data_IF_538793015617
#
_entry.id   IF_538793015617
#
_cell.length_a   1.000
_cell.length_b   1.000
_cell.length_c   1.000
_cell.angle_alpha   90.00
_cell.angle_beta   90.00
_cell.angle_gamma   90.00
#
_symmetry.space_group_name_H-M   'P 1'
#
loop_
_entity.id
_entity.type
_entity.pdbx_description
1 polymer ?
#
# COMPACT_ATOMS: atom_id res chain seq x y z
N UNK A 1 2.25 -21.30 14.64
CA UNK A 1 1.18 -21.01 14.56
C UNK A 1 1.52 -19.91 14.23
N UNK A 2 0.82 -18.48 13.18
CA UNK A 2 1.08 -17.24 13.11
C UNK A 2 -0.19 -16.43 14.15
N UNK A 3 0.16 -15.04 14.17
CA UNK A 3 -0.93 -13.90 14.75
C UNK A 3 -2.29 -14.28 14.29
N UNK A 4 -3.26 -14.34 15.14
CA UNK A 4 -4.45 -14.01 14.22
C UNK A 4 -5.25 -12.95 14.64
N UNK A 5 -5.68 -12.22 14.00
CA UNK A 5 -6.79 -11.43 13.99
C UNK A 5 -7.88 -11.50 14.83
N UNK A 6 -8.11 -10.69 15.73
CA UNK A 6 -9.39 -10.58 16.49
C UNK A 6 -9.90 -8.81 16.24
N UNK A 7 -11.14 -8.82 16.23
CA UNK A 7 -12.26 -7.74 16.38
C UNK A 7 -12.04 -7.58 14.86
N UNK A 8 -12.62 -8.13 14.03
CA UNK A 8 -12.54 -7.93 12.43
C UNK A 8 -13.55 -7.12 11.91
N UNK A 9 -13.31 -5.76 11.99
CA UNK A 9 -14.60 -4.72 11.12
C UNK A 9 -14.88 -4.86 9.64
N UNK A 10 -15.41 -4.95 8.75
CA UNK A 10 -15.12 -5.02 7.67
C UNK A 10 -16.34 -3.57 6.89
N UNK A 11 -15.93 -2.97 5.94
CA UNK A 11 -16.81 -2.19 5.49
C UNK A 11 -16.51 -2.25 4.08
N UNK A 12 -17.59 -1.93 2.88
CA UNK A 12 -17.54 -2.12 1.60
C UNK A 12 -18.85 -0.91 0.51
N UNK A 13 -18.41 -0.26 -0.48
CA UNK A 13 -19.82 0.30 -1.07
C UNK A 13 -19.64 0.03 -2.21
N UNK A 14 -20.39 0.08 -3.08
CA UNK A 14 -20.74 0.14 -4.45
C UNK A 14 -21.71 1.60 -5.09
N UNK A 15 -22.15 2.27 -4.10
CA UNK A 15 -23.14 3.58 -3.87
C UNK A 15 -22.58 4.42 -3.91
N UNK A 16 -21.80 4.44 -2.64
CA UNK A 16 -20.81 5.36 -2.20
C UNK A 16 -19.43 5.83 -2.64
N UNK A 17 -18.89 6.87 -2.70
CA UNK A 17 -17.74 7.05 -3.13
C UNK A 17 -16.53 6.43 -2.35
N UNK A 18 -15.17 6.25 -2.42
CA UNK A 18 -14.00 6.02 -1.99
C UNK A 18 -13.80 6.78 -0.76
N UNK A 19 -14.02 8.01 -0.58
CA UNK A 19 -14.01 8.46 0.38
C UNK A 19 -14.85 8.57 1.29
N UNK A 20 -16.30 7.72 1.53
CA UNK A 20 -16.99 7.38 2.30
C UNK A 20 -16.54 5.86 3.22
N UNK A 21 -16.02 4.71 2.54
CA UNK A 21 -15.36 3.71 3.38
C UNK A 21 -14.08 3.94 4.09
N UNK A 22 -13.18 5.21 3.27
CA UNK A 22 -12.03 5.68 4.33
C UNK A 22 -12.19 6.42 4.81
N UNK A 23 -13.10 6.90 5.37
CA UNK A 23 -13.86 8.07 6.25
C UNK A 23 -14.48 6.86 7.28
N UNK A 24 -15.38 6.19 7.21
CA UNK A 24 -15.90 5.04 8.22
C UNK A 24 -15.25 3.88 8.40
N UNK A 25 -13.36 3.99 7.69
CA UNK A 25 -12.81 2.98 8.32
C UNK A 25 -12.10 3.93 9.24
N UNK A 26 -11.29 5.07 9.35
CA UNK A 26 -11.11 6.02 10.55
C UNK A 26 -12.25 5.95 11.56
N UNK A 27 -13.56 6.51 11.39
CA UNK A 27 -14.33 6.47 12.52
C UNK A 27 -14.36 4.90 13.30
N UNK A 28 -14.21 3.86 12.95
CA UNK A 28 -13.72 2.49 13.45
C UNK A 28 -12.84 2.92 13.78
N UNK A 29 -11.69 3.15 13.38
CA UNK A 29 -10.21 3.00 14.35
C UNK A 29 -10.54 4.22 15.60
N UNK A 30 -11.16 5.01 15.57
CA UNK A 30 -11.10 6.36 16.08
C UNK A 30 -12.02 5.89 17.83
N UNK A 31 -12.82 5.13 17.25
CA UNK A 31 -14.14 4.71 18.54
C UNK A 31 -13.44 3.56 19.22
N UNK A 32 -12.15 2.64 18.48
CA UNK A 32 -11.46 1.53 19.46
C UNK A 32 -10.37 2.31 20.36
N UNK A 33 -9.46 3.60 19.64
CA UNK A 33 -8.63 4.18 19.96
C UNK A 33 -9.10 5.61 20.45
N UNK A 34 -9.98 6.08 21.10
CA UNK A 34 -10.09 7.46 21.28
C UNK A 34 -9.21 8.32 21.84
N UNK A 35 -8.26 7.57 22.69
CA UNK A 35 -6.93 8.44 22.80
C UNK A 35 -6.07 8.88 21.79
N UNK A 36 -5.84 7.76 21.28
CA UNK A 36 -4.53 7.80 19.84
C UNK A 36 -3.43 6.96 20.97
N UNK A 37 -3.58 6.29 21.50
CA UNK A 37 -2.36 5.63 22.50
C UNK A 37 -1.98 4.72 21.69
N UNK A 38 -2.24 3.78 20.29
CA UNK A 38 -1.77 3.08 19.39
C UNK A 38 -1.27 3.24 18.01
N UNK A 39 -0.31 2.88 17.78
CA UNK A 39 0.26 3.05 16.08
C UNK A 39 -0.88 2.70 15.11
N UNK A 40 -1.20 3.18 14.35
CA UNK A 40 -2.21 2.93 13.27
C UNK A 40 -1.45 2.53 12.01
N UNK A 41 -2.12 1.74 11.41
CA UNK A 41 -1.21 1.16 10.39
C UNK A 41 -2.08 0.67 9.20
N UNK A 42 -1.82 1.61 8.44
CA UNK A 42 -2.59 1.47 6.85
C UNK A 42 -1.95 0.71 5.72
N UNK A 43 -2.75 -0.52 5.69
CA UNK A 43 -2.17 -1.03 4.49
C UNK A 43 -2.64 -0.96 2.58
N UNK A 44 -2.31 -0.72 1.78
CA UNK A 44 -3.00 0.02 0.91
C UNK A 44 -2.46 -0.91 -0.42
N UNK A 45 -2.94 -0.87 -1.99
CA UNK A 45 -2.00 -1.16 -2.82
C UNK A 45 -1.51 -0.39 -3.49
N UNK A 46 -1.52 1.30 -3.17
CA UNK A 46 -0.80 2.31 -3.69
C UNK A 46 -1.76 3.30 -4.59
N UNK A 47 -2.73 3.08 -4.91
CA UNK A 47 -4.01 3.78 -5.40
C UNK A 47 -3.51 5.62 -4.92
N UNK A 48 -3.67 6.00 -6.03
CA UNK A 48 -2.97 7.49 -5.38
C UNK A 48 -4.16 8.19 -4.88
N UNK A 49 -5.13 8.26 -5.13
CA UNK A 49 -6.55 8.90 -4.74
C UNK A 49 -7.01 8.39 -3.72
N UNK A 50 -6.22 6.83 -3.39
CA UNK A 50 -6.78 6.27 -1.89
C UNK A 50 -6.22 6.90 -1.12
N UNK A 51 -4.26 7.37 -1.14
CA UNK A 51 -3.52 7.56 -0.35
C UNK A 51 -3.57 8.88 -0.07
N UNK A 52 -4.47 10.23 -0.93
CA UNK A 52 -4.95 11.06 -0.29
C UNK A 52 -5.54 11.32 0.04
N UNK A 53 -7.05 10.31 0.26
CA UNK A 53 -8.51 10.14 1.13
C UNK A 53 -7.74 9.69 2.50
N UNK A 54 -6.69 9.11 2.60
CA UNK A 54 -6.15 8.68 4.10
C UNK A 54 -5.45 9.71 4.67
N UNK A 55 -4.56 10.07 3.64
CA UNK A 55 -3.88 11.14 4.60
C UNK A 55 -4.96 12.58 4.70
N UNK A 56 -5.58 13.05 4.26
CA UNK A 56 -6.79 13.61 4.60
C UNK A 56 -7.55 13.42 5.89
N UNK A 57 -7.95 12.26 6.03
CA UNK A 57 -8.61 11.59 7.44
C UNK A 57 -7.75 11.71 8.42
N UNK A 58 -6.28 11.38 8.14
CA UNK A 58 -5.42 11.61 9.33
C UNK A 58 -4.74 12.80 9.69
N UNK A 59 -4.81 14.28 8.50
CA UNK A 59 -4.91 15.43 8.98
C UNK A 59 -5.83 15.82 9.41
N UNK A 60 -6.91 15.78 9.36
CA UNK A 60 -8.44 16.23 9.88
C UNK A 60 -8.73 15.69 11.32
N UNK A 61 -7.75 14.35 11.41
CA UNK A 61 -8.03 13.91 13.02
C UNK A 61 -6.73 14.31 13.93
N UNK A 62 -6.15 14.91 12.97
CA UNK A 62 -4.62 15.28 13.68
C UNK A 62 -3.60 13.90 14.04
N UNK A 63 -3.82 13.02 13.34
CA UNK A 63 -3.45 11.23 13.68
C UNK A 63 -2.23 11.46 13.15
N UNK A 64 -1.41 10.58 12.98
CA UNK A 64 -0.13 9.88 12.39
C UNK A 64 -0.52 8.42 12.18
N UNK A 65 -0.34 8.73 10.84
CA UNK A 65 -0.94 6.67 9.95
C UNK A 65 0.93 6.32 9.65
N UNK A 66 0.72 5.00 9.72
CA UNK A 66 1.79 4.77 9.10
C UNK A 66 1.49 4.11 7.85
N UNK A 67 1.34 4.08 6.62
CA UNK A 67 1.02 3.86 5.32
C UNK A 67 2.18 2.49 4.98
N UNK A 68 1.80 1.41 4.62
CA UNK A 68 2.24 0.21 4.00
C UNK A 68 2.30 0.24 2.57
N UNK A 69 2.23 -0.67 1.91
CA UNK A 69 2.28 -0.88 0.24
C UNK A 69 1.89 -2.39 0.57
N UNK A 70 0.96 -3.18 0.00
CA UNK A 70 0.64 -4.48 -0.35
C UNK A 70 1.79 -4.90 -1.42
N UNK A 71 2.54 -5.84 -0.58
CA UNK A 71 4.20 -6.10 -1.63
C UNK A 71 3.70 -6.80 -2.99
N UNK A 72 2.37 -7.69 -2.93
CA UNK A 72 1.56 -8.09 -3.87
C UNK A 72 1.90 -7.50 -5.09
N UNK A 73 0.70 -6.25 -4.80
CA UNK A 73 0.90 -4.51 -5.96
C UNK A 73 2.18 -3.96 -6.03
N UNK A 74 2.95 -4.13 -5.40
CA UNK A 74 4.36 -3.53 -5.89
C UNK A 74 5.20 -4.76 -6.81
N UNK A 75 4.95 -5.76 -6.43
CA UNK A 75 5.39 -6.71 -7.44
C UNK A 75 5.05 -6.57 -8.66
N UNK A 76 3.18 -6.17 -8.79
CA UNK A 76 2.86 -6.32 -9.98
C UNK A 76 3.35 -5.20 -10.87
N UNK A 77 3.72 -3.86 -10.51
CA UNK A 77 4.05 -2.76 -10.90
C UNK A 77 5.26 -2.86 -11.40
N UNK A 78 6.21 -3.97 -10.88
CA UNK A 78 7.65 -4.32 -11.62
C UNK A 78 7.40 -4.90 -12.44
N UNK A 79 6.01 -6.20 -12.51
CA UNK A 79 5.86 -6.64 -13.73
C UNK A 79 5.60 -6.14 -15.04
N UNK A 80 4.57 -5.13 -15.01
CA UNK A 80 4.46 -3.86 -15.73
C UNK A 80 5.10 -3.21 -16.04
N UNK A 81 6.47 -2.98 -15.45
CA UNK A 81 7.77 -1.89 -16.08
C UNK A 81 8.78 -3.11 -16.65
N UNK A 82 8.70 -4.51 -16.15
CA UNK A 82 9.28 -5.28 -16.68
C UNK A 82 9.40 -5.45 -18.35
N UNK A 83 7.88 -5.35 -18.78
CA UNK A 83 7.18 -5.97 -20.06
C UNK A 83 7.44 -4.28 -20.73
N UNK A 84 7.98 -3.24 -20.72
CA UNK A 84 8.01 -2.53 -21.34
C UNK A 84 10.16 -3.00 -22.45
N UNK A 85 10.94 -3.54 -21.69
CA UNK A 85 12.50 -4.12 -21.35
C UNK A 85 12.31 -5.35 -22.32
N UNK A 86 10.89 -6.30 -21.88
CA UNK A 86 11.14 -8.00 -21.98
C UNK A 86 10.15 -8.36 -22.68
N UNK A 87 10.32 -9.11 -23.13
CA UNK A 87 8.97 -10.03 -23.92
C UNK A 87 8.67 -10.73 -22.61
N UNK A 88 6.81 -11.00 -22.71
CA UNK A 88 6.25 -11.91 -21.66
C UNK A 88 6.56 -13.08 -21.55
N UNK A 89 6.93 -13.51 -20.39
CA UNK A 89 7.53 -15.14 -19.88
C UNK A 89 8.81 -15.48 -19.95
N UNK A 90 9.95 -14.48 -19.96
CA UNK A 90 11.48 -14.52 -20.11
C UNK A 90 11.48 -14.58 -18.49
N UNK A 91 12.84 -15.49 -18.91
CA UNK A 91 13.95 -15.92 -17.79
C UNK A 91 14.71 -14.10 -17.27
N UNK A 92 14.59 -13.79 -18.23
CA UNK A 92 15.46 -12.20 -18.16
C UNK A 92 14.55 -11.22 -17.39
N UNK A 93 13.13 -11.18 -17.67
CA UNK A 93 12.03 -10.36 -17.07
C UNK A 93 11.93 -10.66 -15.25
N UNK A 94 12.01 -12.27 -15.80
CA UNK A 94 11.56 -12.50 -13.87
C UNK A 94 12.95 -12.23 -12.78
N UNK A 95 14.41 -12.50 -13.78
CA UNK A 95 15.49 -11.98 -12.94
C UNK A 95 15.67 -10.52 -12.92
N UNK A 96 14.95 -9.63 -13.61
CA UNK A 96 14.87 -8.42 -13.85
C UNK A 96 13.91 -8.22 -12.12
N UNK A 97 12.34 -8.30 -12.26
CA UNK A 97 11.51 -8.32 -11.11
C UNK A 97 12.28 -8.93 -10.22
N UNK A 98 12.51 -9.88 -9.70
CA UNK A 98 13.38 -10.75 -8.86
C UNK A 98 14.31 -9.40 -7.63
N UNK A 99 15.47 -9.12 -8.81
CA UNK A 99 16.35 -8.07 -8.51
C UNK A 99 15.58 -6.61 -7.72
N UNK A 100 15.24 -5.80 -8.51
CA UNK A 100 14.36 -5.00 -7.89
C UNK A 100 13.58 -4.75 -6.71
N UNK A 101 12.47 -6.09 -6.66
CA UNK A 101 11.80 -6.18 -5.36
C UNK A 101 12.96 -6.44 -4.20
N UNK A 102 14.08 -7.77 -4.42
CA UNK A 102 14.88 -7.39 -3.16
C UNK A 102 15.62 -5.92 -2.66
N UNK A 103 15.70 -5.29 -3.52
CA UNK A 103 16.07 -3.94 -3.64
C UNK A 103 15.15 -3.03 -2.66
N UNK A 104 13.57 -3.00 -3.13
CA UNK A 104 12.71 -2.75 -2.27
C UNK A 104 12.29 -3.00 -1.12
N UNK A 105 12.53 -4.62 -0.85
CA UNK A 105 12.50 -5.38 0.52
C UNK A 105 13.22 -4.82 1.35
N UNK A 106 14.55 -4.86 0.86
CA UNK A 106 15.70 -3.49 1.67
C UNK A 106 15.90 -2.96 2.18
N UNK A 107 14.81 -1.86 1.70
CA UNK A 107 13.88 -0.57 1.87
C UNK A 107 14.60 0.15 1.22
N UNK A 108 15.35 0.35 -0.52
CA UNK A 108 15.70 1.21 -1.27
C UNK A 108 15.07 1.30 -2.47
N UNK A 109 13.76 1.37 -2.25
CA UNK A 109 12.65 1.69 -3.08
C UNK A 109 12.62 3.22 -3.96
N UNK A 110 13.04 4.11 -3.63
CA UNK A 110 13.67 5.38 -4.30
C UNK A 110 15.16 4.77 -5.37
N UNK A 111 16.18 4.30 -5.13
CA UNK A 111 16.81 3.54 -5.58
C UNK A 111 16.33 2.71 -6.79
N UNK A 112 15.60 1.65 -6.75
CA UNK A 112 15.02 1.02 -7.70
C UNK A 112 14.34 1.47 -8.84
N UNK A 113 13.27 2.48 -8.18
CA UNK A 113 12.64 3.81 -8.92
C UNK A 113 13.72 4.19 -10.23
N UNK A 114 14.79 4.84 -9.52
CA UNK A 114 15.85 5.79 -10.38
C UNK A 114 16.16 4.71 -11.40
N UNK A 115 16.78 3.61 -10.92
CA UNK A 115 17.25 2.74 -11.77
C UNK A 115 16.63 2.38 -13.03
N UNK A 116 15.05 2.14 -12.77
CA UNK A 116 14.15 1.90 -13.72
C UNK A 116 14.08 2.98 -14.65
N UNK A 117 14.01 4.07 -13.79
CA UNK A 117 13.91 5.50 -14.80
C UNK A 117 14.76 5.73 -15.77
N UNK A 118 16.20 5.31 -15.58
CA UNK A 118 17.30 5.41 -16.20
C UNK A 118 17.41 4.14 -17.19
N UNK A 119 16.53 3.38 -17.16
CA UNK A 119 16.99 2.04 -18.31
C UNK A 119 16.44 2.10 -20.04
#
# INVERSE_FOLDING_TARGET
>A
PGPKASAKWLTGSVVHPPAHTVAAAFDQAEARDPGHVRTWVVLVDGARHQLDLIHAEADRRRIRVRVLLDIVHVSEYLWTAAHAFYPSGTAEAEAWVAGHLITILHGQAARSAAEITAQ
#
